data_IF_473600841497
#
_entry.id   IF_473600841497
#
_cell.length_a   1.000
_cell.length_b   1.000
_cell.length_c   1.000
_cell.angle_alpha   90.00
_cell.angle_beta   90.00
_cell.angle_gamma   90.00
#
_symmetry.space_group_name_H-M   'P 1'
#
loop_
_entity.id
_entity.type
_entity.pdbx_description
1 polymer ?
#
# COMPACT_ATOMS: atom_id res chain seq x y z
N UNK A 1 0.29 1.87 39.63
CA UNK A 1 -0.24 1.84 38.05
C UNK A 1 1.21 0.72 38.00
N UNK A 2 0.32 -0.99 38.11
CA UNK A 2 1.14 -2.31 37.59
C UNK A 2 1.59 -2.52 36.55
N UNK A 3 2.87 -2.72 36.38
CA UNK A 3 3.48 -3.16 35.55
C UNK A 3 2.95 -4.04 34.28
N UNK A 4 1.95 -4.71 34.52
CA UNK A 4 0.74 -5.58 33.53
C UNK A 4 -0.39 -4.35 32.82
N UNK A 5 -0.53 -3.13 33.91
CA UNK A 5 -1.66 -2.36 33.46
C UNK A 5 -0.68 -1.12 32.24
N UNK A 6 0.40 -0.94 32.96
CA UNK A 6 1.55 -0.18 31.82
C UNK A 6 1.36 -0.89 30.13
N UNK A 7 1.99 -1.96 30.07
CA UNK A 7 2.01 -2.39 29.47
C UNK A 7 0.77 -3.06 28.38
N UNK A 8 -0.86 -3.25 29.00
CA UNK A 8 -1.97 -3.16 28.26
C UNK A 8 -1.90 -1.90 27.81
N UNK A 9 -1.30 -0.60 28.63
CA UNK A 9 -1.67 0.35 27.79
C UNK A 9 -1.29 1.04 26.42
N UNK A 10 0.11 0.42 26.83
CA UNK A 10 1.13 0.67 25.86
C UNK A 10 0.88 -0.09 24.81
N UNK A 11 0.13 -1.41 24.68
CA UNK A 11 -0.32 -2.72 24.01
C UNK A 11 -1.46 -1.48 22.90
N UNK A 12 -2.59 -1.09 23.24
CA UNK A 12 -3.43 -0.60 23.39
C UNK A 12 -3.27 0.55 22.28
N UNK A 13 -2.15 1.27 22.68
CA UNK A 13 -1.87 2.74 21.79
C UNK A 13 -1.08 2.40 20.62
N UNK A 14 -0.19 1.17 20.44
CA UNK A 14 0.92 0.51 19.91
C UNK A 14 -0.28 -0.49 18.62
N UNK A 15 -1.40 -0.97 19.32
CA UNK A 15 -2.57 -1.36 18.28
C UNK A 15 -3.02 -0.28 17.72
N UNK A 16 -3.47 0.68 18.00
CA UNK A 16 -4.21 1.87 17.14
C UNK A 16 -3.02 2.66 16.34
N UNK A 17 -1.94 2.27 16.25
CA UNK A 17 -1.14 3.08 15.43
C UNK A 17 -1.15 2.05 14.41
N UNK A 18 -0.96 0.81 14.93
CA UNK A 18 -0.68 -0.61 13.91
C UNK A 18 -2.38 0.23 12.63
N UNK A 19 -3.25 0.37 13.46
CA UNK A 19 -4.22 0.49 13.07
C UNK A 19 -4.70 1.37 11.77
N UNK A 20 -4.36 2.57 11.89
CA UNK A 20 -3.52 3.30 11.42
C UNK A 20 -2.61 3.49 9.91
N UNK A 21 -1.36 2.54 10.63
CA UNK A 21 -0.38 2.29 9.49
C UNK A 21 -1.25 1.25 8.47
N UNK A 22 -1.70 0.55 8.70
CA UNK A 22 -2.57 -0.54 8.15
C UNK A 22 -3.64 0.06 6.94
N UNK A 23 -4.70 1.58 7.55
CA UNK A 23 -4.96 2.27 6.86
C UNK A 23 -4.18 2.93 6.20
N UNK A 24 -3.45 3.70 6.11
CA UNK A 24 -2.69 4.01 5.05
C UNK A 24 -2.32 3.51 4.07
N UNK A 25 -1.98 1.83 4.35
CA UNK A 25 -1.38 1.18 3.76
C UNK A 25 -2.70 0.84 1.98
N UNK A 26 -3.87 0.86 3.16
CA UNK A 26 -4.99 0.66 2.48
C UNK A 26 -5.21 2.09 1.10
N UNK A 27 -4.93 2.99 1.57
CA UNK A 27 -5.26 4.28 1.10
C UNK A 27 -4.46 4.58 -0.23
N UNK A 28 -2.76 3.67 0.23
CA UNK A 28 -1.75 4.06 -0.60
C UNK A 28 -1.77 3.11 -1.78
N UNK A 29 -2.78 1.82 -1.66
CA UNK A 29 -2.45 0.75 -2.63
C UNK A 29 -3.79 1.45 -3.62
N UNK A 30 -4.75 1.63 -2.88
CA UNK A 30 -5.97 2.47 -3.68
C UNK A 30 -5.12 3.47 -4.52
N UNK A 31 -4.25 4.53 -4.19
CA UNK A 31 -3.84 5.41 -5.23
C UNK A 31 -2.95 4.90 -6.33
N UNK A 32 -2.22 3.64 -5.55
CA UNK A 32 -1.07 2.74 -6.36
C UNK A 32 -2.08 2.57 -7.64
N UNK A 33 -2.88 1.94 -7.38
CA UNK A 33 -3.74 1.05 -8.56
C UNK A 33 -4.60 2.11 -9.69
N UNK A 34 -4.79 2.84 -9.17
CA UNK A 34 -5.68 4.45 -9.71
C UNK A 34 -4.52 4.91 -10.66
N UNK A 35 -3.02 5.37 -9.99
CA UNK A 35 -2.12 5.41 -10.50
C UNK A 35 -1.65 4.56 -12.26
N UNK A 36 -1.46 3.48 -11.72
CA UNK A 36 -1.21 2.19 -12.89
C UNK A 36 -2.75 1.97 -13.72
N UNK A 37 -3.87 2.25 -13.65
CA UNK A 37 -5.18 2.97 -14.26
C UNK A 37 -4.23 4.12 -15.53
N UNK A 38 -4.49 5.20 -14.67
CA UNK A 38 -4.20 6.22 -15.30
C UNK A 38 -2.75 6.01 -16.87
N UNK A 39 -1.80 5.38 -16.09
CA UNK A 39 -0.98 4.53 -17.19
C UNK A 39 -1.64 4.31 -18.24
N UNK A 40 -2.17 3.03 -18.14
CA UNK A 40 -2.54 2.66 -19.25
C UNK A 40 -3.76 3.11 -20.41
N UNK A 41 -4.79 4.10 -19.59
CA UNK A 41 -5.39 5.22 -19.97
C UNK A 41 -4.65 5.86 -20.80
N UNK A 42 -3.13 6.38 -20.60
CA UNK A 42 -2.55 6.93 -21.60
C UNK A 42 -2.17 6.62 -22.31
N UNK A 43 -1.61 5.18 -22.42
CA UNK A 43 -1.00 4.24 -23.37
C UNK A 43 -2.05 4.00 -24.61
N UNK A 44 -2.94 3.46 -23.63
CA UNK A 44 -3.73 3.29 -24.63
C UNK A 44 -4.88 4.42 -25.86
N UNK A 45 -4.75 5.94 -24.98
CA UNK A 45 -4.73 6.90 -25.65
C UNK A 45 -3.95 7.48 -26.69
N UNK A 46 -2.42 7.07 -26.64
CA UNK A 46 -1.23 7.44 -27.26
C UNK A 46 -1.72 6.24 -28.78
N UNK A 47 -1.66 4.62 -28.71
CA UNK A 47 -2.17 3.85 -29.27
C UNK A 47 -3.31 3.98 -30.18
N UNK A 48 -4.46 4.46 -29.50
CA UNK A 48 -5.66 4.61 -30.19
C UNK A 48 -5.22 5.69 -31.35
N UNK A 49 -4.88 7.20 -30.58
CA UNK A 49 -4.42 7.82 -31.72
C UNK A 49 -3.60 7.99 -33.28
N UNK A 50 -2.19 7.37 -32.81
CA UNK A 50 -1.46 6.40 -33.45
C UNK A 50 -2.24 5.83 -34.55
N UNK A 51 -3.59 4.88 -34.43
CA UNK A 51 -4.14 4.44 -35.04
C UNK A 51 -4.87 5.05 -36.12
N UNK A 52 -5.84 5.79 -35.74
CA UNK A 52 -6.76 6.87 -36.40
C UNK A 52 -5.78 7.44 -36.92
N UNK A 53 -4.61 7.95 -36.90
CA UNK A 53 -3.70 8.76 -37.21
C UNK A 53 -3.38 7.94 -38.77
N UNK A 54 -2.84 6.62 -38.73
CA UNK A 54 -2.78 5.58 -39.82
C UNK A 54 -3.64 5.72 -40.51
N UNK A 55 -5.24 5.03 -40.12
CA UNK A 55 -6.37 5.39 -41.23
C UNK A 55 -6.34 6.52 -41.88
N UNK A 56 -6.52 7.19 -41.19
CA UNK A 56 -6.66 8.66 -41.84
C UNK A 56 -5.37 9.22 -43.00
N UNK A 57 -4.17 8.89 -42.87
CA UNK A 57 -3.08 8.60 -43.15
C UNK A 57 -3.31 7.98 -45.04
N UNK A 58 -3.83 6.97 -44.31
CA UNK A 58 -3.84 5.38 -46.02
C UNK A 58 -5.06 6.21 -46.80
N UNK A 59 -6.48 7.20 -45.51
CA UNK A 59 -7.28 7.21 -46.90
C UNK A 59 -7.02 8.16 -47.66
N UNK A 60 -6.14 9.01 -46.50
CA UNK A 60 -5.80 10.73 -47.52
C UNK A 60 -5.27 10.50 -48.90
N UNK A 61 -3.65 9.61 -48.53
CA UNK A 61 -2.92 9.37 -49.61
C UNK A 61 -3.83 8.44 -50.49
N UNK A 62 -4.76 7.26 -50.41
CA UNK A 62 -5.77 6.69 -51.18
C UNK A 62 -6.61 7.44 -52.17
N UNK A 63 -7.27 8.86 -51.39
CA UNK A 63 -7.92 9.58 -52.34
C UNK A 63 -6.80 10.37 -53.50
N UNK A 64 -5.68 10.52 -53.02
CA UNK A 64 -5.00 10.95 -53.99
C UNK A 64 -4.19 10.53 -55.06
N UNK A 65 -4.37 9.25 -55.09
CA UNK A 65 -4.28 7.78 -56.54
C UNK A 65 -5.14 7.68 -57.02
N UNK A 66 -4.46 8.48 -58.25
CA UNK A 66 -4.96 8.63 -59.84
C UNK A 66 -5.65 9.86 -60.14
N UNK A 67 -6.00 10.83 -59.12
CA UNK A 67 -6.34 12.14 -59.13
C UNK A 67 -4.85 13.25 -59.62
N UNK A 68 -5.21 14.04 -60.48
CA UNK A 68 -4.50 15.45 -60.64
C UNK A 68 -4.29 16.01 -59.29
N UNK A 69 -3.16 15.82 -58.66
CA UNK A 69 -3.19 16.49 -57.43
C UNK A 69 -2.20 17.93 -57.20
N UNK A 70 -2.61 19.09 -57.15
CA UNK A 70 -2.15 20.58 -56.53
C UNK A 70 -1.16 20.78 -55.26
N UNK A 71 -0.69 21.75 -55.58
CA UNK A 71 0.59 21.93 -54.60
C UNK A 71 -0.70 22.40 -53.06
N UNK A 72 -1.79 23.19 -53.39
CA UNK A 72 -2.32 23.51 -52.21
C UNK A 72 -2.94 22.67 -51.33
N UNK A 73 -3.12 21.24 -52.14
CA UNK A 73 -3.63 20.12 -51.37
C UNK A 73 -2.74 19.46 -51.22
N UNK A 74 -1.50 19.34 -51.16
CA UNK A 74 -0.32 18.49 -50.46
C UNK A 74 0.10 19.33 -49.30
N UNK A 75 -0.06 20.76 -49.52
CA UNK A 75 0.25 21.60 -48.10
C UNK A 75 -0.50 21.55 -47.21
N UNK A 76 -1.84 21.19 -47.40
CA UNK A 76 -3.10 20.79 -46.49
C UNK A 76 -3.06 20.07 -45.99
N UNK A 77 -2.45 18.91 -46.41
CA UNK A 77 -2.57 17.40 -46.06
C UNK A 77 -1.07 17.58 -45.09
N UNK A 78 -0.04 18.32 -45.53
CA UNK A 78 1.48 17.68 -44.75
C UNK A 78 0.60 18.98 -43.39
N UNK A 79 -0.05 20.01 -44.01
CA UNK A 79 -0.36 20.66 -42.35
C UNK A 79 -1.52 19.62 -41.34
N UNK A 80 -1.82 18.62 -41.81
CA UNK A 80 -2.94 17.89 -40.85
C UNK A 80 -1.99 17.00 -40.27
N UNK A 81 -0.92 16.18 -40.75
CA UNK A 81 -0.26 15.21 -40.43
C UNK A 81 1.23 16.33 -39.39
N UNK A 82 1.29 17.41 -39.37
CA UNK A 82 2.02 17.83 -38.63
C UNK A 82 1.45 18.49 -37.25
N UNK A 83 0.01 18.40 -37.64
CA UNK A 83 -0.78 18.81 -35.93
C UNK A 83 -1.32 17.18 -35.45
N UNK A 84 -1.56 16.33 -35.88
CA UNK A 84 -1.45 14.73 -35.68
C UNK A 84 0.39 14.46 -34.64
N UNK A 85 1.20 14.80 -35.38
CA UNK A 85 2.27 14.58 -34.99
C UNK A 85 3.05 15.12 -33.31
N UNK A 86 1.78 16.84 -33.39
CA UNK A 86 2.09 17.26 -32.34
C UNK A 86 1.33 16.88 -31.29
N UNK A 87 -0.14 16.75 -31.54
CA UNK A 87 -0.60 15.59 -31.06
C UNK A 87 0.06 14.14 -30.19
N UNK A 88 0.34 14.02 -30.81
CA UNK A 88 0.85 12.31 -30.29
C UNK A 88 2.39 12.84 -29.36
N UNK A 89 3.01 13.72 -29.95
CA UNK A 89 4.09 14.15 -29.05
C UNK A 89 3.31 14.36 -27.70
N UNK A 90 2.24 15.90 -27.50
CA UNK A 90 1.68 15.73 -25.75
C UNK A 90 0.97 14.51 -25.52
N UNK A 91 0.76 13.99 -26.31
CA UNK A 91 0.27 12.14 -25.30
C UNK A 91 0.99 11.39 -24.79
N UNK A 92 2.03 11.22 -25.79
CA UNK A 92 3.67 10.43 -25.33
C UNK A 92 4.16 10.96 -24.13
N UNK A 93 4.03 12.46 -23.86
CA UNK A 93 4.30 13.37 -22.44
C UNK A 93 3.63 13.10 -21.75
N UNK A 94 2.40 13.06 -21.53
CA UNK A 94 1.47 12.54 -20.88
C UNK A 94 1.72 11.39 -20.28
N UNK A 95 2.28 10.27 -20.92
CA UNK A 95 2.10 8.95 -21.14
C UNK A 95 3.43 9.03 -19.55
N UNK A 96 4.38 9.05 -20.35
CA UNK A 96 5.81 9.13 -19.33
C UNK A 96 5.65 10.30 -18.30
N UNK A 97 4.70 11.42 -17.59
CA UNK A 97 4.70 11.81 -16.65
C UNK A 97 3.19 10.69 -15.93
N UNK A 98 2.86 10.26 -16.17
CA UNK A 98 1.60 9.10 -15.54
C UNK A 98 2.49 7.93 -15.34
N UNK A 99 3.53 8.06 -16.23
CA UNK A 99 4.45 6.55 -15.27
C UNK A 99 5.08 7.11 -14.26
N UNK A 100 5.97 8.13 -14.16
CA UNK A 100 6.73 8.99 -13.21
C UNK A 100 5.68 9.00 -12.04
N UNK A 101 4.58 9.71 -12.16
CA UNK A 101 3.27 9.70 -10.86
C UNK A 101 3.21 8.25 -10.38
N UNK A 102 2.94 6.90 -11.24
CA UNK A 102 2.50 5.58 -10.60
C UNK A 102 3.82 5.14 -10.18
N UNK A 103 5.07 5.39 -10.60
CA UNK A 103 6.39 4.84 -9.61
C UNK A 103 6.31 5.64 -8.46
N UNK A 104 6.20 7.14 -8.35
CA UNK A 104 6.12 7.73 -6.75
C UNK A 104 4.92 7.00 -5.94
N UNK A 105 4.10 6.20 -6.76
CA UNK A 105 2.88 6.03 -5.83
C UNK A 105 3.50 4.42 -5.26
N UNK A 106 4.30 3.82 -6.26
CA UNK A 106 4.62 2.41 -5.76
C UNK A 106 5.71 2.60 -4.96
N UNK A 107 6.41 3.57 -4.57
CA UNK A 107 7.22 4.13 -3.61
C UNK A 107 6.90 3.85 -2.05
N UNK A 108 5.68 5.17 -2.13
CA UNK A 108 5.13 5.45 -1.19
C UNK A 108 4.60 4.50 -0.85
N UNK A 109 3.85 3.51 -1.57
CA UNK A 109 2.52 2.32 -0.73
C UNK A 109 4.01 1.30 0.22
N UNK A 110 5.16 1.32 -0.69
CA UNK A 110 6.46 0.59 -0.43
C UNK A 110 6.92 0.90 1.22
N UNK A 111 6.78 1.98 1.13
CA UNK A 111 6.87 2.83 2.52
C UNK A 111 6.06 2.36 3.42
N UNK A 112 4.64 3.13 3.10
CA UNK A 112 3.49 3.05 4.27
C UNK A 112 3.31 0.94 4.80
N UNK A 113 4.16 -0.02 4.02
CA UNK A 113 4.18 -1.82 3.92
C UNK A 113 4.96 -1.54 4.96
N UNK A 114 6.28 -1.00 4.80
CA UNK A 114 7.22 -0.63 5.79
C UNK A 114 6.91 -0.53 7.25
N UNK A 115 6.57 0.64 7.22
CA UNK A 115 5.80 1.49 8.42
C UNK A 115 4.65 0.29 9.18
N UNK A 116 4.04 0.01 8.46
CA UNK A 116 2.87 -0.84 9.08
C UNK A 116 3.66 -2.58 9.90
N UNK A 117 4.60 -3.04 9.04
CA UNK A 117 4.96 -4.01 9.69
C UNK A 117 5.60 -3.83 10.51
N UNK A 118 6.88 -2.46 10.54
CA UNK A 118 7.40 -2.42 11.91
C UNK A 118 6.72 -1.91 13.08
N UNK A 119 5.33 -1.00 12.71
CA UNK A 119 4.04 -0.93 13.93
C UNK A 119 3.44 -2.75 14.37
N UNK A 120 2.98 -3.52 13.84
CA UNK A 120 3.08 -4.92 13.36
C UNK A 120 4.10 -5.19 14.37
N UNK A 121 5.41 -5.49 14.31
CA UNK A 121 6.11 -6.03 15.20
C UNK A 121 6.67 -5.33 16.60
N UNK A 122 5.89 -4.08 16.90
CA UNK A 122 6.11 -3.71 18.29
C UNK A 122 4.83 -4.09 19.13
N UNK A 123 3.74 -4.23 17.88
CA UNK A 123 2.11 -4.85 18.97
C UNK A 123 2.78 -6.27 19.27
N UNK A 124 3.51 -7.44 18.07
CA UNK A 124 3.50 -8.48 19.17
C UNK A 124 4.50 -8.82 19.86
N UNK A 125 5.58 -7.45 20.11
CA UNK A 125 6.57 -7.70 20.97
C UNK A 125 5.98 -7.19 22.86
N UNK A 126 4.85 -6.03 22.27
CA UNK A 126 4.03 -6.34 23.59
C UNK A 126 3.06 -7.52 23.82
N UNK A 127 2.77 -7.74 23.03
CA UNK A 127 1.79 -9.49 23.35
C UNK A 127 2.58 -10.64 23.91
N UNK A 128 4.20 -10.58 23.56
CA UNK A 128 4.94 -11.70 24.05
C UNK A 128 5.52 -11.27 25.54
N UNK A 129 5.64 -9.68 25.88
CA UNK A 129 6.19 -9.84 27.02
C UNK A 129 4.82 -9.88 27.62
N UNK A 130 3.54 -9.25 27.50
CA UNK A 130 2.42 -9.38 28.30
C UNK A 130 2.07 -11.20 29.04
N UNK A 131 2.60 -12.32 27.74
CA UNK A 131 2.33 -13.92 28.00
C UNK A 131 3.35 -14.16 28.87
N UNK A 132 4.43 -13.16 28.83
CA UNK A 132 5.40 -13.71 29.89
C UNK A 132 5.10 -13.49 31.56
N UNK A 133 4.69 -12.25 31.85
CA UNK A 133 4.30 -11.75 32.92
C UNK A 133 3.49 -12.46 33.48
N UNK A 134 2.17 -13.13 32.25
CA UNK A 134 1.24 -13.69 32.85
C UNK A 134 1.59 -14.92 33.34
N UNK A 135 2.54 -15.90 32.67
CA UNK A 135 3.13 -17.56 33.31
C UNK A 135 4.02 -17.35 34.62
N UNK A 136 4.27 -15.83 34.19
CA UNK A 136 5.33 -15.84 35.64
C UNK A 136 4.24 -15.26 36.96
N UNK A 137 3.20 -14.56 36.67
CA UNK A 137 2.33 -14.71 38.01
C UNK A 137 1.60 -15.93 37.82
N UNK A 138 1.45 -16.67 37.22
CA UNK A 138 0.85 -18.12 37.40
C UNK A 138 1.80 -18.65 38.14
N UNK A 139 2.78 -19.33 37.82
CA UNK A 139 4.18 -19.70 38.68
C UNK A 139 3.88 -19.15 40.22
N UNK A 140 3.92 -17.74 40.18
CA UNK A 140 3.99 -17.33 41.94
C UNK A 140 2.90 -17.30 42.57
N UNK A 141 1.56 -17.49 42.29
CA UNK A 141 0.78 -17.62 42.65
C UNK A 141 0.70 -19.35 42.87
N UNK A 142 0.91 -20.06 42.31
CA UNK A 142 1.17 -21.86 42.38
C UNK A 142 2.25 -21.41 43.68
N UNK A 143 3.14 -21.38 43.35
CA UNK A 143 4.07 -21.37 44.95
C UNK A 143 3.27 -20.58 46.62
N UNK A 144 2.83 -19.77 46.41
CA UNK A 144 2.63 -19.15 47.25
C UNK A 144 0.95 -19.76 47.39
N UNK A 145 0.46 -20.48 46.54
CA UNK A 145 -1.21 -21.53 47.21
C UNK A 145 -0.22 -23.18 47.89
N UNK A 146 0.82 -23.37 47.59
CA UNK A 146 1.58 -24.53 47.95
C UNK A 146 2.35 -24.30 49.42
N UNK A 147 2.42 -23.04 49.45
CA UNK A 147 3.00 -22.63 50.77
C UNK A 147 2.24 -22.26 51.20
N UNK A 148 0.63 -21.66 51.45
CA UNK A 148 -0.83 -21.53 52.30
C UNK A 148 -1.17 -23.17 52.61
N UNK A 149 -1.43 -24.13 51.81
CA UNK A 149 -1.09 -25.81 52.32
C UNK A 149 -0.05 -25.79 53.14
N UNK A 150 0.80 -25.72 53.38
CA UNK A 150 1.99 -26.18 53.89
C UNK A 150 1.99 -25.52 55.37
N UNK A 151 1.16 -24.13 55.76
CA UNK A 151 1.51 -23.97 56.99
C UNK A 151 -0.04 -24.67 57.17
N UNK A 152 -0.75 -24.51 56.79
CA UNK A 152 -2.70 -25.19 57.39
C UNK A 152 -1.97 -26.64 58.05
N UNK A 153 -1.45 -27.28 57.00
CA UNK A 153 -0.78 -28.75 57.46
C UNK A 153 -0.06 -28.65 58.97
N UNK A 154 0.86 -27.87 58.73
CA UNK A 154 2.01 -27.53 59.87
C UNK A 154 1.06 -26.84 60.98
N UNK A 155 0.08 -26.22 60.86
CA UNK A 155 -0.83 -25.73 62.20
C UNK A 155 -1.74 -26.89 62.61
N UNK A 156 -2.06 -27.44 61.95
CA UNK A 156 -3.13 -29.15 62.05
C UNK A 156 -2.50 -29.88 62.78
N UNK A 157 -1.03 -30.16 62.73
CA UNK A 157 -0.30 -31.22 63.38
C UNK A 157 0.16 -30.88 64.66
N UNK A 158 0.72 -29.39 64.72
CA UNK A 158 0.81 -28.71 66.37
C UNK A 158 -0.52 -28.67 67.34
N UNK A 159 -1.50 -29.02 66.48
CA UNK A 159 -2.97 -28.84 67.49
C UNK A 159 -3.21 -30.11 67.71
N UNK A 160 -2.80 -31.64 67.12
CA UNK A 160 -3.11 -32.80 67.42
C UNK A 160 -1.89 -33.32 68.36
N UNK A 161 -0.75 -32.88 68.80
CA UNK A 161 0.14 -32.86 69.74
C UNK A 161 -0.03 -32.61 71.21
N UNK A 162 -1.29 -32.34 71.47
CA UNK A 162 -1.81 -31.49 72.70
C UNK A 162 -2.99 -32.06 73.26
#
# INVERSE_FOLDING_TARGET
>A
MNERDMIARLRDLRRRREERAQEEVTRRSAAANQAAWDVQNAADAVTEHLQRTADAEDAAFGALVGQPVNAASLLRLQGRFEVAARKTGQLRAGEKMAGVAAQRRKIELSEARNDHRASMKAVTKLDRLSEQLARRNARRRQAFAELAEEEERGQARLSTER
#
